data_IF_363356962445
#
_entry.id   IF_363356962445
#
_cell.length_a   1.000
_cell.length_b   1.000
_cell.length_c   1.000
_cell.angle_alpha   90.00
_cell.angle_beta   90.00
_cell.angle_gamma   90.00
#
_symmetry.space_group_name_H-M   'P 1'
#
loop_
_entity.id
_entity.type
_entity.pdbx_description
1 polymer ?
#
# COMPACT_ATOMS: atom_id res chain seq x y z
N UNK A 1 2.61 32.75 -22.13
CA UNK A 1 3.07 31.56 -21.54
C UNK A 1 2.88 30.90 -22.10
N UNK A 2 3.61 29.66 -22.91
CA UNK A 2 3.68 28.70 -23.68
C UNK A 2 3.02 27.79 -22.74
N UNK A 3 2.09 26.51 -23.55
CA UNK A 3 1.32 25.80 -22.80
C UNK A 3 2.18 24.67 -21.87
N UNK A 4 3.74 24.14 -22.71
CA UNK A 4 4.45 23.72 -22.09
C UNK A 4 5.00 24.08 -20.57
N UNK A 5 5.06 25.23 -20.70
CA UNK A 5 5.52 25.75 -19.92
C UNK A 5 4.64 25.97 -18.03
N UNK A 6 3.16 26.15 -18.83
CA UNK A 6 2.27 25.94 -17.51
C UNK A 6 1.80 24.64 -17.05
N UNK A 7 2.26 23.59 -18.15
CA UNK A 7 2.31 22.25 -17.37
C UNK A 7 3.48 21.62 -16.91
N UNK A 8 4.67 22.04 -17.10
CA UNK A 8 5.26 21.37 -16.05
C UNK A 8 5.64 22.45 -14.61
N UNK A 9 4.66 23.44 -14.44
CA UNK A 9 3.97 23.64 -12.44
C UNK A 9 3.03 23.56 -12.36
N UNK A 10 2.41 22.70 -13.07
CA UNK A 10 0.81 22.30 -13.14
C UNK A 10 0.29 20.51 -13.68
N UNK A 11 1.60 19.68 -13.59
CA UNK A 11 0.42 18.58 -13.98
C UNK A 11 -0.51 18.02 -14.41
N UNK A 12 -0.86 17.90 -15.38
CA UNK A 12 -2.68 17.25 -15.61
C UNK A 12 -2.34 15.78 -15.09
N UNK A 13 -3.22 15.38 -13.72
CA UNK A 13 -3.24 14.06 -13.88
C UNK A 13 -4.40 13.54 -14.62
N UNK A 14 -4.43 12.05 -14.97
CA UNK A 14 -5.72 11.17 -15.40
C UNK A 14 -6.81 11.12 -14.07
N UNK A 15 -7.33 11.62 -14.11
CA UNK A 15 -8.64 11.13 -13.14
C UNK A 15 -9.38 9.96 -13.28
N UNK A 16 -9.12 8.67 -12.75
CA UNK A 16 -9.10 7.04 -12.85
C UNK A 16 -10.46 7.20 -11.82
N UNK A 17 -11.26 6.20 -12.63
CA UNK A 17 -12.58 5.68 -11.47
C UNK A 17 -12.14 6.20 -9.71
N UNK A 18 -11.40 5.63 -8.92
CA UNK A 18 -11.43 5.91 -7.62
C UNK A 18 -10.74 7.37 -7.46
N UNK A 19 -10.22 7.86 -8.28
CA UNK A 19 -9.53 8.98 -7.73
C UNK A 19 -11.12 10.43 -8.22
N UNK A 20 -12.09 10.09 -9.54
CA UNK A 20 -13.15 10.67 -9.94
C UNK A 20 -13.78 10.48 -8.30
N UNK A 21 -14.33 9.58 -7.97
CA UNK A 21 -15.00 8.94 -6.77
C UNK A 21 -14.89 9.75 -5.68
N UNK A 22 -13.09 9.81 -5.25
CA UNK A 22 -12.41 10.82 -4.30
C UNK A 22 -13.27 12.19 -4.55
N UNK A 23 -12.64 12.57 -5.65
CA UNK A 23 -12.99 14.23 -6.16
C UNK A 23 -14.32 14.38 -6.13
N UNK A 24 -15.16 13.81 -6.53
CA UNK A 24 -16.84 14.12 -6.28
C UNK A 24 -17.73 13.69 -4.98
N UNK A 25 -16.94 13.19 -4.24
CA UNK A 25 -17.15 13.31 -2.72
C UNK A 25 -16.94 14.49 -1.92
N UNK A 26 -15.77 15.14 -2.24
CA UNK A 26 -15.15 16.10 -1.59
C UNK A 26 -16.05 17.30 -0.94
N UNK A 27 -16.06 18.24 -0.06
CA UNK A 27 -16.92 19.07 0.41
C UNK A 27 -16.36 20.20 -0.88
N UNK A 28 -16.83 21.81 -0.41
CA UNK A 28 -17.08 22.55 -1.87
C UNK A 28 -15.44 23.35 -1.87
N UNK A 29 -15.57 23.39 -0.39
CA UNK A 29 -14.10 23.80 0.08
C UNK A 29 -12.75 23.54 -0.22
N UNK A 30 -12.63 21.97 -0.13
CA UNK A 30 -11.76 21.37 -0.59
C UNK A 30 -11.42 21.06 -2.21
N UNK A 31 -9.52 20.92 -2.49
CA UNK A 31 -9.74 20.57 -3.08
C UNK A 31 -8.86 19.18 -3.50
N UNK A 32 -9.15 18.43 -4.63
CA UNK A 32 -8.70 17.14 -4.74
C UNK A 32 -6.93 17.03 -4.43
N UNK A 33 -6.21 18.30 -5.06
CA UNK A 33 -5.08 18.29 -4.75
C UNK A 33 -4.40 18.53 -3.14
N UNK A 34 -5.31 19.28 -2.16
CA UNK A 34 -5.18 19.26 -1.01
C UNK A 34 -5.55 17.85 -0.14
N UNK A 35 -6.74 17.19 -0.74
CA UNK A 35 -6.51 16.07 -0.08
C UNK A 35 -5.40 14.84 -0.76
N UNK A 36 -4.87 15.13 -1.97
CA UNK A 36 -3.81 14.15 -2.35
C UNK A 36 -3.07 14.11 -1.58
N UNK A 37 -2.41 15.53 -1.09
CA UNK A 37 -1.31 16.00 -0.26
C UNK A 37 -1.23 15.49 0.83
N UNK A 38 -2.06 15.81 1.72
CA UNK A 38 -2.52 14.80 2.88
C UNK A 38 -2.51 13.22 3.50
N UNK A 39 -2.61 12.69 1.62
CA UNK A 39 -2.68 11.36 1.76
C UNK A 39 -1.76 10.90 1.73
N UNK A 40 -0.87 11.65 0.81
CA UNK A 40 0.83 11.53 0.53
C UNK A 40 1.34 11.55 1.96
N UNK A 41 1.48 12.62 2.49
CA UNK A 41 2.18 12.94 3.91
C UNK A 41 1.89 11.74 4.14
N UNK A 42 0.90 11.04 5.06
CA UNK A 42 0.44 10.09 5.94
C UNK A 42 0.86 8.96 5.12
N UNK A 43 0.74 8.57 3.89
CA UNK A 43 1.36 7.35 3.54
C UNK A 43 3.07 7.42 4.15
N UNK A 44 3.75 8.43 3.82
CA UNK A 44 5.03 8.84 3.90
C UNK A 44 5.41 8.47 5.63
N UNK A 45 4.65 8.81 6.64
CA UNK A 45 4.65 8.83 7.74
C UNK A 45 4.20 7.15 8.35
N UNK A 46 3.45 6.44 7.74
CA UNK A 46 3.36 5.36 7.80
C UNK A 46 4.03 4.01 7.26
N UNK A 47 4.77 4.61 5.91
CA UNK A 47 5.82 3.87 5.58
C UNK A 47 7.10 4.37 6.08
N UNK A 48 7.33 4.98 7.60
CA UNK A 48 8.60 5.48 7.79
C UNK A 48 9.28 4.24 9.15
N UNK A 49 8.55 3.86 9.37
CA UNK A 49 8.80 2.88 10.84
C UNK A 49 8.22 1.67 9.98
N UNK A 50 8.65 0.74 9.43
CA UNK A 50 7.83 -0.35 9.17
C UNK A 50 8.09 -1.31 9.60
N UNK A 51 7.09 -2.66 10.16
CA UNK A 51 7.53 -3.56 11.36
C UNK A 51 8.47 -4.11 10.87
N UNK A 52 9.17 -4.40 11.76
CA UNK A 52 10.94 -5.46 11.43
C UNK A 52 10.23 -6.92 10.94
N UNK A 53 11.25 -7.55 10.15
CA UNK A 53 11.01 -8.35 9.40
C UNK A 53 12.39 -9.51 9.77
N UNK A 54 12.25 -10.12 10.04
CA UNK A 54 13.50 -11.46 10.19
C UNK A 54 13.77 -11.83 8.88
N UNK A 55 15.11 -12.49 8.50
CA UNK A 55 15.47 -12.73 6.93
C UNK A 55 14.16 -14.03 6.57
N UNK A 56 13.99 -14.98 7.61
CA UNK A 56 12.90 -16.23 6.98
C UNK A 56 11.17 -15.20 6.43
N UNK A 57 11.54 -14.63 7.18
CA UNK A 57 9.94 -13.43 7.17
C UNK A 57 10.08 -12.67 5.67
N UNK A 58 11.43 -12.39 5.59
CA UNK A 58 11.26 -11.23 4.44
C UNK A 58 11.63 -12.47 2.75
N UNK A 59 11.87 -13.35 3.43
CA UNK A 59 11.86 -14.35 2.23
C UNK A 59 10.30 -14.95 1.84
N UNK A 60 9.38 -15.25 3.17
CA UNK A 60 8.59 -15.97 2.98
C UNK A 60 7.38 -14.74 2.07
N UNK A 61 7.44 -13.74 3.20
CA UNK A 61 6.09 -13.02 2.37
C UNK A 61 6.85 -12.40 1.02
N UNK A 62 8.58 -12.00 0.61
CA UNK A 62 8.82 -12.18 -0.65
C UNK A 62 8.28 -13.06 -1.67
N UNK A 63 8.25 -14.24 -1.21
CA UNK A 63 7.59 -15.46 -2.05
C UNK A 63 6.18 -15.62 -2.37
N UNK A 64 5.25 -14.56 -1.09
CA UNK A 64 3.95 -15.04 -1.41
C UNK A 64 3.61 -13.82 -2.55
N UNK A 65 4.33 -12.51 -1.92
CA UNK A 65 3.99 -11.49 -2.81
C UNK A 65 4.05 -11.20 -4.28
N UNK A 66 5.29 -12.19 -4.92
CA UNK A 66 5.98 -12.42 -5.83
C UNK A 66 4.38 -12.81 -6.79
N UNK A 67 4.78 -12.26 -7.80
CA UNK A 67 3.37 -12.59 -8.80
C UNK A 67 1.75 -11.82 -8.86
N UNK A 68 1.41 -11.47 -7.17
CA UNK A 68 0.72 -11.34 -6.97
C UNK A 68 0.01 -9.77 -6.90
N UNK A 69 -1.21 -9.34 -7.61
CA UNK A 69 -1.36 -8.01 -7.74
C UNK A 69 -2.12 -7.69 -6.30
N UNK A 70 -1.28 -6.38 -6.04
CA UNK A 70 -1.67 -5.98 -4.53
C UNK A 70 -3.03 -4.88 -3.99
N UNK A 71 -3.96 -5.37 -4.63
CA UNK A 71 -5.14 -4.85 -4.43
C UNK A 71 -5.49 -4.29 -2.81
N UNK A 72 -6.71 -3.64 -2.57
CA UNK A 72 -6.89 -3.29 -0.72
C UNK A 72 -7.41 -4.63 0.04
N UNK A 73 -8.01 -5.48 -0.89
CA UNK A 73 -8.60 -6.49 -0.12
C UNK A 73 -7.19 -7.49 0.03
N UNK A 74 -6.53 -8.03 -1.05
CA UNK A 74 -5.14 -8.37 -0.62
C UNK A 74 -4.39 -8.09 0.59
N UNK A 75 -4.04 -6.85 0.57
CA UNK A 75 -3.26 -6.33 1.85
C UNK A 75 -4.11 -6.49 3.69
N UNK A 76 -5.50 -6.30 3.07
CA UNK A 76 -6.61 -6.65 4.16
C UNK A 76 -6.70 -8.00 4.60
N UNK A 77 -6.49 -8.75 3.29
CA UNK A 77 -6.51 -10.70 3.80
C UNK A 77 -5.18 -11.11 3.86
N UNK A 78 -4.02 -10.30 4.08
CA UNK A 78 -2.70 -10.66 3.94
C UNK A 78 -2.33 -11.93 4.57
N UNK A 79 -3.20 -12.05 5.64
CA UNK A 79 -2.70 -13.56 6.86
C UNK A 79 -2.95 -14.79 6.55
N UNK A 80 -4.52 -14.07 5.85
CA UNK A 80 -4.97 -15.63 5.10
C UNK A 80 -4.03 -16.00 3.65
N UNK A 81 -3.30 -14.84 2.76
CA UNK A 81 -2.61 -15.41 1.57
C UNK A 81 -1.25 -15.90 1.85
N UNK A 82 -0.85 -15.75 3.10
CA UNK A 82 0.22 -15.97 3.48
C UNK A 82 -0.16 -17.54 4.51
N UNK A 83 -0.84 -17.72 5.07
CA UNK A 83 -1.80 -19.10 5.14
C UNK A 83 -1.63 -20.49 4.54
N UNK A 84 -2.21 -19.65 3.00
CA UNK A 84 -2.55 -20.36 1.94
C UNK A 84 -1.52 -20.50 0.73
N UNK A 85 -0.01 -19.71 1.47
CA UNK A 85 0.56 -20.12 0.45
C UNK A 85 1.78 -21.32 0.48
N UNK A 86 2.54 -21.67 -0.57
CA UNK A 86 3.32 -22.50 -0.88
C UNK A 86 4.71 -22.55 -0.38
N UNK A 87 5.13 -20.98 -0.16
CA UNK A 87 6.61 -20.21 -0.19
C UNK A 87 7.41 -21.17 1.14
N UNK A 88 6.82 -21.93 2.10
CA UNK A 88 7.64 -22.28 2.92
C UNK A 88 7.21 -23.59 3.73
N UNK A 89 7.27 -23.51 5.17
CA UNK A 89 7.20 -24.68 6.20
C UNK A 89 6.15 -24.24 6.24
N UNK A 90 4.34 -25.35 6.76
CA UNK A 90 3.02 -24.89 6.86
C UNK A 90 3.23 -24.00 8.60
N UNK A 91 4.17 -24.29 9.04
CA UNK A 91 4.23 -24.30 10.55
C UNK A 91 4.72 -22.50 10.53
N UNK A 92 5.78 -22.43 9.61
CA UNK A 92 5.98 -20.54 9.77
C UNK A 92 5.49 -19.83 8.58
N UNK A 93 4.64 -20.27 7.77
CA UNK A 93 3.69 -19.91 7.39
C UNK A 93 2.07 -19.19 8.24
N UNK A 94 1.93 -20.23 9.13
CA UNK A 94 1.05 -19.46 10.25
C UNK A 94 1.10 -19.01 11.18
N UNK A 95 2.54 -19.07 11.56
CA UNK A 95 3.04 -18.17 12.89
C UNK A 95 3.27 -16.80 12.14
N UNK A 96 3.67 -16.68 10.71
CA UNK A 96 3.77 -15.09 10.30
C UNK A 96 2.20 -14.37 10.11
N UNK A 97 1.38 -15.62 9.39
CA UNK A 97 0.17 -15.29 9.25
C UNK A 97 -0.63 -14.69 11.08
N UNK A 98 -0.02 -15.66 11.89
CA UNK A 98 -0.62 -14.76 13.14
C UNK A 98 -0.25 -13.53 13.64
N UNK A 99 1.14 -13.65 12.99
CA UNK A 99 1.25 -11.89 13.52
C UNK A 99 0.75 -10.82 12.69
N UNK A 100 0.38 -11.20 11.00
CA UNK A 100 0.46 -10.08 10.18
C UNK A 100 -1.00 -9.94 10.63
N UNK A 101 -1.80 -10.69 11.25
CA UNK A 101 -3.10 -10.83 11.81
C UNK A 101 -3.76 -9.54 12.59
N UNK A 102 -2.31 -9.23 13.43
CA UNK A 102 -2.44 -8.66 14.31
C UNK A 102 -2.33 -7.12 13.85
N UNK A 103 -1.46 -7.00 12.82
CA UNK A 103 -0.72 -5.91 12.59
C UNK A 103 -1.95 -4.81 12.00
N UNK A 104 -2.35 -3.80 11.82
CA UNK A 104 -3.00 -2.63 11.33
C UNK A 104 -2.56 -2.65 9.72
N UNK A 105 -3.78 -2.23 8.86
CA UNK A 105 -3.96 -1.77 7.88
C UNK A 105 -2.54 -1.05 7.28
N UNK A 106 -2.14 -0.07 7.98
CA UNK A 106 -1.60 1.07 7.82
C UNK A 106 0.70 0.03 7.69
N UNK A 107 0.22 -0.39 8.75
CA UNK A 107 1.61 -1.51 9.16
C UNK A 107 1.60 -2.48 7.95
N UNK A 108 0.98 -3.12 7.63
CA UNK A 108 0.63 -4.30 6.34
C UNK A 108 1.05 -3.24 5.21
N UNK A 109 0.45 -2.48 5.44
CA UNK A 109 1.28 -0.98 3.82
C UNK A 109 2.64 -1.00 3.96
N UNK A 110 2.65 -0.88 4.86
CA UNK A 110 4.44 -0.51 5.36
C UNK A 110 5.42 -1.57 5.31
N UNK A 111 4.86 -2.59 5.93
CA UNK A 111 5.49 -3.91 5.65
C UNK A 111 6.03 -4.27 4.11
N UNK A 112 5.31 -3.96 3.28
CA UNK A 112 4.87 -4.28 1.86
C UNK A 112 5.80 -3.43 0.98
N UNK A 113 5.95 -2.22 1.30
CA UNK A 113 6.67 -1.09 1.49
C UNK A 113 8.16 -1.43 1.07
N UNK A 114 8.38 -1.67 2.36
CA UNK A 114 9.63 -2.06 3.02
C UNK A 114 10.17 -3.16 2.07
N UNK A 115 9.59 -4.17 1.08
CA UNK A 115 10.01 -5.12 0.61
C UNK A 115 10.05 -4.71 -0.79
N UNK A 116 9.48 -3.55 -1.58
CA UNK A 116 9.93 -2.62 -2.77
C UNK A 116 8.71 -2.83 -3.70
N UNK A 117 7.52 -3.67 -3.27
CA UNK A 117 6.09 -3.95 -3.78
C UNK A 117 5.24 -3.12 -4.03
#
# INVERSE_FOLDING_TARGET
MTDKARNKRRPSIYLSPPLAEIADNLPPEKSLSARLATIAERYELACSQPPELTDDERQLLGSTLSGTLLEPLMIKYLDREIEDSNAGDPSELRDLAARVREMSYAERVAMIESLGF
#
